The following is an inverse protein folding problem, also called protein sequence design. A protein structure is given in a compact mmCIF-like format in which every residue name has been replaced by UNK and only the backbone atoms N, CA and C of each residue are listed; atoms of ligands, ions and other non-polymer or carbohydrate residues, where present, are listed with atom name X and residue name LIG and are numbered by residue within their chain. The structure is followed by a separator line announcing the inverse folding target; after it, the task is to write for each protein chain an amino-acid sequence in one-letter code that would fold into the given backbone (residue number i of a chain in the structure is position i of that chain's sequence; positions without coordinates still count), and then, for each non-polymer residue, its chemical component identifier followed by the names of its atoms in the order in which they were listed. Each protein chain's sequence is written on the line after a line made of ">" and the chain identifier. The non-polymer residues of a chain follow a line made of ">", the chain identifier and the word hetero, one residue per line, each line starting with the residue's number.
data_IF_243719202346
#
_entry.id   IF_243719202346
#
_cell.length_a   1.000
_cell.length_b   1.000
_cell.length_c   1.000
_cell.angle_alpha   90.00
_cell.angle_beta   90.00
_cell.angle_gamma   90.00
#
_symmetry.space_group_name_H-M   'P 1'
#
loop_
_entity.id
_entity.type
_entity.pdbx_description
1 polymer ?
#
# COMPACT_ATOMS: atom_id res chain seq x y z
N UNK A 1 -20.79 -18.04 20.50
CA UNK A 1 -20.76 -19.00 20.42
C UNK A 1 -19.28 -19.37 19.48
N UNK A 2 -18.75 -18.59 18.38
CA UNK A 2 -17.86 -18.79 18.05
C UNK A 2 -16.36 -18.57 18.54
N UNK A 3 -15.97 -18.42 19.72
CA UNK A 3 -15.06 -17.90 20.17
C UNK A 3 -14.37 -19.33 21.57
N UNK A 4 -15.63 -20.25 21.93
CA UNK A 4 -15.24 -20.44 22.95
C UNK A 4 -14.85 -21.77 22.63
N UNK A 5 -14.58 -22.48 21.43
CA UNK A 5 -13.60 -23.28 21.40
C UNK A 5 -12.03 -23.27 20.66
N UNK A 6 -11.56 -22.54 20.29
CA UNK A 6 -10.14 -21.61 19.99
C UNK A 6 -9.14 -22.38 20.24
N UNK A 7 -8.53 -23.70 19.95
CA UNK A 7 -7.10 -24.03 20.77
C UNK A 7 -6.38 -23.00 21.30
N UNK A 8 -5.33 -22.99 22.58
CA UNK A 8 -4.57 -21.79 22.72
C UNK A 8 -3.69 -21.61 21.52
N UNK A 9 -3.45 -22.84 20.21
CA UNK A 9 -2.39 -22.49 19.58
C UNK A 9 -2.90 -21.51 18.07
N UNK A 10 -4.43 -21.34 18.08
CA UNK A 10 -4.98 -20.20 17.20
C UNK A 10 -4.46 -18.73 17.60
N UNK A 11 -4.35 -18.28 18.89
CA UNK A 11 -4.23 -17.00 19.16
C UNK A 11 -2.34 -16.87 19.70
N UNK A 12 -2.18 -16.61 18.43
CA UNK A 12 -0.64 -16.31 18.68
C UNK A 12 -0.35 -14.91 18.46
N UNK A 13 0.69 -14.11 18.56
CA UNK A 13 1.27 -13.08 18.94
C UNK A 13 1.00 -12.36 17.45
N UNK A 14 1.50 -13.27 16.65
CA UNK A 14 1.58 -13.27 14.86
C UNK A 14 0.03 -12.97 14.64
N UNK A 15 -0.56 -13.21 15.34
CA UNK A 15 -2.12 -13.30 14.65
C UNK A 15 -2.88 -12.31 15.51
N UNK A 16 -2.40 -11.69 16.79
CA UNK A 16 -2.50 -10.31 16.79
C UNK A 16 -2.11 -9.34 16.89
N UNK A 17 -0.90 -9.46 16.13
CA UNK A 17 -0.21 -8.33 15.51
C UNK A 17 -0.88 -8.03 13.99
N UNK A 18 -1.31 -9.37 13.39
CA UNK A 18 -2.37 -8.64 11.88
C UNK A 18 -3.46 -8.35 12.09
N UNK A 19 -4.08 -8.20 13.26
CA UNK A 19 -5.34 -7.97 13.77
C UNK A 19 -4.92 -6.58 14.10
N UNK A 20 -4.01 -6.34 14.86
CA UNK A 20 -3.87 -4.83 15.09
C UNK A 20 -3.62 -3.95 14.04
N UNK A 21 -2.84 -4.11 13.05
CA UNK A 21 -2.66 -3.94 11.82
C UNK A 21 -3.64 -3.76 10.63
N UNK A 22 -4.67 -4.15 10.52
CA UNK A 22 -5.35 -4.83 10.25
C UNK A 22 -6.46 -3.47 10.25
N UNK A 23 -6.56 -3.32 11.63
CA UNK A 23 -7.47 -2.19 12.27
C UNK A 23 -6.81 -0.52 12.02
N UNK A 24 -5.62 -0.57 12.09
CA UNK A 24 -4.60 0.65 11.98
C UNK A 24 -4.91 0.69 10.86
N UNK A 25 -4.23 -0.32 9.63
CA UNK A 25 -4.71 -0.07 8.17
C UNK A 25 -5.84 0.24 7.90
N UNK A 26 -7.20 0.00 8.17
CA UNK A 26 -8.48 0.46 8.02
C UNK A 26 -8.53 1.80 8.32
N UNK A 27 -7.79 2.21 9.36
CA UNK A 27 -8.17 3.64 9.92
C UNK A 27 -7.71 4.81 9.05
N UNK A 28 -6.27 4.19 8.87
CA UNK A 28 -5.43 5.05 7.66
C UNK A 28 -5.90 5.61 6.44
N UNK A 29 -6.90 4.34 6.22
CA UNK A 29 -7.50 4.01 4.99
C UNK A 29 -8.71 4.76 5.06
N UNK A 30 -9.39 5.25 5.73
CA UNK A 30 -10.77 5.63 5.90
C UNK A 30 -10.23 7.29 6.03
N UNK A 31 -9.02 7.53 7.04
CA UNK A 31 -8.60 8.96 7.16
C UNK A 31 -8.06 9.64 5.72
N UNK A 32 -7.38 9.13 5.42
CA UNK A 32 -6.79 9.41 3.52
C UNK A 32 -8.31 9.50 2.84
N UNK A 33 -8.97 8.82 2.76
CA UNK A 33 -10.17 9.22 1.90
C UNK A 33 -10.86 10.14 2.61
N UNK A 34 -11.12 10.47 3.50
CA UNK A 34 -11.75 11.84 4.15
C UNK A 34 -10.81 13.05 3.57
N UNK A 35 -9.60 12.70 3.85
CA UNK A 35 -8.86 14.53 3.59
C UNK A 35 -8.08 14.77 2.69
N UNK A 36 -7.79 13.52 1.74
CA UNK A 36 -7.06 13.39 0.55
C UNK A 36 -8.31 13.31 -0.33
N UNK A 37 -8.94 12.85 -0.15
CA UNK A 37 -10.44 12.21 -1.41
C UNK A 37 -9.41 10.99 -2.18
N UNK A 38 -8.92 10.33 -1.30
CA UNK A 38 -7.96 9.05 -2.07
C UNK A 38 -7.57 8.37 -0.75
N UNK A 39 -7.87 6.79 -1.52
CA UNK A 39 -7.28 5.43 -0.97
C UNK A 39 -5.66 5.29 -1.07
N UNK A 40 -5.14 5.79 0.92
CA UNK A 40 -3.62 5.68 0.56
C UNK A 40 -2.84 4.07 0.54
N UNK A 41 -3.68 3.09 0.84
CA UNK A 41 -2.74 1.75 0.38
C UNK A 41 -4.41 1.33 -0.95
N UNK A 42 -5.31 1.26 -0.84
CA UNK A 42 -6.24 0.57 -1.77
C UNK A 42 -6.20 1.02 -2.79
N UNK A 43 -5.33 0.32 -4.02
CA UNK A 43 -5.78 0.64 -5.42
C UNK A 43 -6.59 0.28 -6.12
N UNK A 44 -6.91 -0.71 -5.93
CA UNK A 44 -8.65 -0.99 -6.55
C UNK A 44 -9.49 -0.24 -5.60
N UNK A 45 -9.70 0.04 -4.88
CA UNK A 45 -10.35 1.66 -4.74
C UNK A 45 -10.13 2.97 -5.53
N UNK A 46 -8.85 3.21 -5.61
CA UNK A 46 -8.36 4.24 -6.33
C UNK A 46 -8.92 3.65 -7.74
N UNK A 47 -8.91 2.55 -8.58
CA UNK A 47 -9.56 2.49 -9.65
C UNK A 47 -10.68 2.41 -9.80
N UNK A 48 -11.77 2.49 -8.85
CA UNK A 48 -13.23 2.64 -8.72
C UNK A 48 -13.73 4.15 -8.81
N UNK A 49 -12.38 5.22 -8.54
CA UNK A 49 -12.59 5.91 -8.13
C UNK A 49 -12.35 6.46 -9.46
N UNK A 50 -11.32 6.36 -10.25
CA UNK A 50 -10.96 6.78 -11.76
C UNK A 50 -12.33 6.64 -12.78
N UNK A 51 -12.99 5.37 -12.75
CA UNK A 51 -13.77 5.16 -13.66
C UNK A 51 -14.75 6.02 -13.36
N UNK A 52 -15.40 6.34 -11.56
CA UNK A 52 -16.57 6.95 -11.10
C UNK A 52 -16.24 8.13 -11.66
N UNK A 53 -15.15 8.88 -11.72
CA UNK A 53 -15.31 10.50 -12.17
C UNK A 53 -15.01 10.40 -13.52
N UNK A 54 -14.57 9.32 -14.36
CA UNK A 54 -14.40 9.63 -15.76
C UNK A 54 -16.10 9.41 -16.16
N UNK A 55 -16.84 8.37 -15.86
CA UNK A 55 -18.39 8.56 -16.07
C UNK A 55 -19.17 10.28 -16.06
N UNK A 56 -18.28 10.40 -14.51
CA UNK A 56 -19.15 12.10 -14.46
C UNK A 56 -18.38 13.09 -15.20
N UNK A 57 -17.51 12.54 -16.05
CA UNK A 57 -16.88 13.87 -17.18
C UNK A 57 -15.91 14.46 -16.10
N UNK A 58 -15.54 14.12 -15.00
CA UNK A 58 -14.15 14.50 -14.18
C UNK A 58 -13.17 14.22 -14.46
N UNK A 59 -12.33 14.93 -15.56
CA UNK A 59 -11.35 13.87 -15.95
C UNK A 59 -9.91 14.47 -15.29
N UNK A 60 -9.90 15.53 -14.43
CA UNK A 60 -9.12 15.96 -13.23
C UNK A 60 -8.86 14.95 -12.14
N UNK A 61 -10.32 14.36 -11.48
CA UNK A 61 -9.90 13.64 -10.44
C UNK A 61 -9.80 12.14 -11.07
N UNK A 62 -10.17 12.05 -12.22
CA UNK A 62 -10.21 10.59 -12.80
C UNK A 62 -8.54 10.58 -12.97
N UNK A 63 -8.20 11.62 -13.56
CA UNK A 63 -6.34 11.33 -13.80
C UNK A 63 -5.74 11.16 -12.35
N UNK A 64 -5.89 12.23 -11.37
CA UNK A 64 -5.64 11.78 -10.11
C UNK A 64 -5.79 10.47 -9.68
N UNK A 65 -6.58 10.29 -9.61
CA UNK A 65 -6.75 8.88 -8.82
C UNK A 65 -5.80 7.13 -9.90
N UNK A 66 -5.99 7.93 -11.38
CA UNK A 66 -4.88 6.76 -11.86
C UNK A 66 -3.50 6.86 -11.94
N UNK A 67 -3.20 8.45 -11.56
CA UNK A 67 -1.82 8.39 -11.27
C UNK A 67 -1.28 7.71 -10.16
N UNK A 68 -2.20 7.66 -8.82
CA UNK A 68 -1.89 6.63 -7.58
C UNK A 68 -1.41 5.22 -8.54
N UNK A 69 -2.57 4.64 -9.23
CA UNK A 69 -1.96 3.34 -9.42
C UNK A 69 -0.82 3.19 -9.96
N UNK A 70 -0.59 4.38 -11.36
CA UNK A 70 0.88 4.24 -11.99
C UNK A 70 1.62 4.36 -10.87
N UNK A 71 1.73 5.04 -10.36
CA UNK A 71 2.86 5.44 -9.06
C UNK A 71 2.97 4.37 -8.50
N UNK A 72 2.27 3.28 -8.25
CA UNK A 72 2.08 1.76 -7.39
C UNK A 72 2.71 1.00 -8.30
N UNK A 73 2.16 0.94 -9.48
CA UNK A 73 2.91 0.27 -10.83
C UNK A 73 4.26 0.07 -11.07
N UNK A 74 4.74 1.89 -10.98
CA UNK A 74 6.43 2.39 -11.30
C UNK A 74 7.08 1.16 -9.70
N UNK A 75 6.61 1.75 -8.83
CA UNK A 75 7.22 0.94 -7.30
C UNK A 75 7.49 -0.20 -7.47
N UNK A 76 6.25 -1.50 -8.03
CA UNK A 76 6.90 -2.48 -8.32
C UNK A 76 7.82 -3.08 -9.67
N UNK A 77 7.73 -2.48 -10.53
CA UNK A 77 8.41 -2.84 -11.74
C UNK A 77 10.12 -1.96 -11.04
N UNK A 78 9.80 -0.90 -10.27
CA UNK A 78 11.54 -0.60 -9.75
C UNK A 78 11.86 -1.62 -8.99
N UNK A 79 11.10 -2.13 -8.09
CA UNK A 79 11.67 -3.12 -7.00
C UNK A 79 12.07 -3.99 -7.26
N UNK A 80 11.03 -4.81 -9.02
CA UNK A 80 11.54 -6.27 -9.33
C UNK A 80 12.64 -5.82 -10.20
N UNK A 81 13.59 -5.09 -10.42
CA UNK A 81 14.32 -4.27 -11.47
C UNK A 81 15.43 -4.52 -10.07
N UNK A 82 15.53 -3.48 -9.40
CA UNK A 82 16.48 -3.77 -7.96
C UNK A 82 16.79 -5.31 -7.44
N UNK A 83 15.83 -5.88 -7.54
CA UNK A 83 15.90 -7.24 -6.86
C UNK A 83 16.87 -7.85 -7.68
N UNK A 84 15.90 -8.45 -9.05
CA UNK A 84 17.03 -9.15 -10.40
C UNK A 84 18.41 -8.52 -10.53
N UNK A 85 18.93 -7.43 -10.34
CA UNK A 85 20.16 -6.49 -10.08
C UNK A 85 21.14 -6.92 -9.02
N UNK A 86 20.80 -7.04 -8.17
CA UNK A 86 21.20 -7.57 -6.77
C UNK A 86 21.43 -9.19 -6.77
N UNK A 87 20.45 -9.33 -7.01
CA UNK A 87 20.57 -11.22 -7.44
C UNK A 87 21.49 -11.47 -8.61
N UNK A 88 21.86 -10.98 -9.41
CA UNK A 88 23.01 -11.22 -10.14
C UNK A 88 24.26 -10.68 -9.84
N UNK A 89 24.24 -9.93 -8.62
CA UNK A 89 25.58 -9.70 -8.07
C UNK A 89 25.43 -10.77 -6.95
N UNK A 90 24.83 -10.97 -6.44
CA UNK A 90 25.28 -11.38 -5.20
C UNK A 90 24.91 -10.80 -3.93
N UNK A 91 24.10 -9.59 -4.28
CA UNK A 91 23.94 -8.35 -3.10
C UNK A 91 22.47 -8.79 -2.11
N UNK A 92 22.76 -7.94 -1.17
CA UNK A 92 21.58 -8.11 -0.62
C UNK A 92 20.54 -6.92 -1.01
N UNK A 93 19.35 -7.45 -1.78
CA UNK A 93 18.37 -6.24 -1.99
C UNK A 93 18.14 -5.19 -1.26
N UNK A 94 17.91 -6.30 -0.32
CA UNK A 94 16.98 -5.75 1.36
C UNK A 94 17.45 -4.44 1.24
N UNK A 95 19.08 -3.94 1.49
CA UNK A 95 19.07 -2.99 2.48
C UNK A 95 19.50 -1.70 0.89
N UNK A 96 18.94 -2.01 -0.51
CA UNK A 96 18.56 -0.92 -1.36
C UNK A 96 17.20 -0.53 -1.65
N UNK A 97 16.41 -1.68 -1.05
CA UNK A 97 15.05 -1.16 -0.48
C UNK A 97 14.69 0.15 0.55
N UNK A 98 15.42 -0.76 1.98
CA UNK A 98 15.58 0.14 2.70
C UNK A 98 15.91 1.57 2.57
N UNK A 99 16.66 1.66 1.86
CA UNK A 99 17.22 3.16 1.52
C UNK A 99 16.76 4.02 0.58
N UNK A 100 15.81 3.27 -0.42
CA UNK A 100 14.87 3.88 -1.49
C UNK A 100 13.63 4.44 -0.47
N UNK A 101 13.09 3.39 0.45
CA UNK A 101 12.11 3.74 0.90
C UNK A 101 12.44 4.46 2.03
N UNK A 102 13.28 4.86 2.74
CA UNK A 102 13.94 6.27 3.56
C UNK A 102 14.18 7.27 2.67
N UNK A 103 14.94 7.76 1.42
CA UNK A 103 14.36 8.56 0.93
C UNK A 103 13.14 8.97 0.14
N UNK A 104 12.21 8.53 0.00
CA UNK A 104 10.88 8.02 -0.24
C UNK A 104 10.19 9.15 0.68
N UNK A 105 10.36 8.52 1.96
CA UNK A 105 9.72 8.99 3.29
C UNK A 105 10.54 10.32 3.99
N UNK A 106 11.42 10.85 3.40
CA UNK A 106 12.18 12.33 3.56
C UNK A 106 11.40 13.06 2.28
N UNK A 107 11.02 12.70 1.10
CA UNK A 107 10.92 13.32 0.29
C UNK A 107 9.67 13.71 0.32
N UNK A 108 8.68 13.20 1.10
CA UNK A 108 7.33 13.71 1.45
C UNK A 108 7.03 14.62 2.84
N UNK A 109 8.14 14.44 3.91
CA UNK A 109 8.25 15.18 5.15
C UNK A 109 8.58 16.64 4.48
N UNK A 110 9.27 16.98 3.70
CA UNK A 110 9.66 18.08 2.86
C UNK A 110 9.31 18.43 1.91
#
# INVERSE_FOLDING_TARGET
>A
LLFKNMNRKILNIELMIGVILCFIGGFIEIYSLKIFNAFSGMQTGNLIYTFTYLIDNNYQMSLFHFSLIFAFLIGIIFTEIIINFARKKHFEYRYFIYFFNILLLISVIF
#
